data_IF_872323237880
#
_entry.id   IF_872323237880
#
_cell.length_a   1.000
_cell.length_b   1.000
_cell.length_c   1.000
_cell.angle_alpha   90.00
_cell.angle_beta   90.00
_cell.angle_gamma   90.00
#
_symmetry.space_group_name_H-M   'P 1'
#
loop_
_entity.id
_entity.type
_entity.pdbx_description
1 polymer ?
#
# COMPACT_ATOMS: atom_id res chain seq x y z
N UNK A 1 5.13 -0.79 8.50
CA UNK A 1 5.56 0.10 9.82
C UNK A 1 5.66 1.60 9.79
N UNK A 2 5.95 2.11 8.25
CA UNK A 2 5.97 4.07 8.46
C UNK A 2 4.60 4.44 8.24
N UNK A 3 3.82 4.17 7.96
CA UNK A 3 1.99 4.55 8.25
C UNK A 3 1.81 4.08 9.94
N UNK A 4 2.56 3.26 10.69
CA UNK A 4 2.55 3.39 11.89
C UNK A 4 3.08 4.63 12.56
N UNK A 5 4.14 4.51 12.47
CA UNK A 5 5.07 5.81 12.68
C UNK A 5 4.18 7.30 12.73
N UNK A 6 3.40 7.30 11.42
CA UNK A 6 2.92 8.43 11.35
C UNK A 6 1.89 8.82 12.40
N UNK A 7 1.25 7.66 13.09
CA UNK A 7 0.24 7.95 13.70
C UNK A 7 -1.08 7.15 12.91
N UNK A 8 -0.76 6.27 12.10
CA UNK A 8 -1.79 5.25 11.37
C UNK A 8 -1.97 3.90 12.43
N UNK A 9 -2.30 4.21 13.63
CA UNK A 9 -2.39 2.95 14.67
C UNK A 9 -3.15 1.70 13.62
N UNK A 10 -4.63 1.92 12.51
CA UNK A 10 -5.15 0.52 12.49
C UNK A 10 -4.38 0.14 10.99
N UNK A 11 -3.24 -0.80 11.76
CA UNK A 11 -2.17 -1.42 10.21
C UNK A 11 -2.27 -2.69 10.85
N UNK A 12 -2.44 -4.01 9.60
CA UNK A 12 -2.09 -5.49 9.72
C UNK A 12 -1.13 -5.58 8.77
N UNK A 13 -0.40 -6.47 9.56
CA UNK A 13 1.07 -6.92 8.12
C UNK A 13 0.30 -8.51 8.40
N UNK A 14 0.35 -9.01 6.95
CA UNK A 14 -0.05 -9.95 6.41
C UNK A 14 1.46 -10.45 6.04
N UNK A 15 1.63 -11.61 6.10
CA UNK A 15 2.48 -12.54 5.05
C UNK A 15 2.69 -13.63 6.07
N UNK A 16 3.49 -14.68 4.97
CA UNK A 16 3.84 -15.90 5.05
C UNK A 16 5.19 -16.33 5.69
N UNK A 17 5.92 -15.32 6.08
CA UNK A 17 6.89 -16.12 6.81
C UNK A 17 7.29 -15.04 7.99
N UNK A 18 7.48 -16.03 9.24
CA UNK A 18 7.46 -15.18 10.65
C UNK A 18 8.97 -14.17 10.88
N UNK A 19 9.95 -14.45 10.36
CA UNK A 19 11.45 -13.47 9.71
C UNK A 19 10.77 -12.45 10.00
N UNK A 20 10.33 -12.01 8.83
CA UNK A 20 9.60 -10.92 8.25
C UNK A 20 8.88 -9.55 9.33
N UNK A 21 8.18 -10.70 10.06
CA UNK A 21 6.92 -10.36 10.53
C UNK A 21 7.32 -9.89 11.93
N UNK A 22 8.68 -10.51 12.45
CA UNK A 22 9.07 -10.02 14.02
C UNK A 22 10.20 -8.88 13.94
N UNK A 23 10.46 -8.47 12.15
CA UNK A 23 11.26 -7.53 12.08
C UNK A 23 10.80 -6.25 12.21
N UNK A 24 8.77 -6.14 12.17
CA UNK A 24 8.66 -5.06 12.74
C UNK A 24 7.71 -4.47 13.66
N UNK A 25 8.21 -3.49 14.32
CA UNK A 25 8.01 -2.89 15.52
C UNK A 25 6.73 -2.24 15.23
N UNK A 26 5.52 -3.43 14.81
CA UNK A 26 3.99 -3.19 15.19
C UNK A 26 3.55 -4.07 16.19
N UNK A 27 2.57 -4.22 17.15
CA UNK A 27 1.90 -4.87 18.13
C UNK A 27 1.45 -5.96 17.26
N UNK A 28 1.94 -7.26 18.26
CA UNK A 28 1.76 -8.44 17.65
C UNK A 28 0.31 -9.19 17.18
N UNK A 29 -0.63 -8.60 18.22
CA UNK A 29 -2.33 -8.36 17.63
C UNK A 29 -2.55 -7.70 16.42
N UNK A 30 -1.53 -7.04 15.35
CA UNK A 30 -1.00 -6.73 14.14
C UNK A 30 -0.42 -6.96 13.03
N UNK A 31 -0.27 -8.40 13.74
CA UNK A 31 0.35 -9.34 13.01
C UNK A 31 -0.37 -10.79 12.47
N UNK A 32 0.00 -11.15 11.04
CA UNK A 32 -0.84 -12.01 10.47
C UNK A 32 -0.04 -13.08 10.13
N UNK A 33 0.31 -14.47 10.34
CA UNK A 33 0.84 -15.37 9.72
C UNK A 33 0.08 -16.42 8.96
N UNK A 34 -0.10 -16.39 6.99
CA UNK A 34 -0.15 -17.37 6.71
C UNK A 34 0.69 -18.43 6.64
N UNK A 35 0.62 -19.21 8.05
CA UNK A 35 1.09 -20.73 7.54
C UNK A 35 0.94 -21.64 6.34
N UNK A 36 1.74 -21.69 4.90
CA UNK A 36 1.91 -22.64 4.38
C UNK A 36 3.26 -23.13 4.06
N UNK A 37 4.43 -23.80 5.19
CA UNK A 37 4.94 -24.27 5.52
C UNK A 37 6.87 -23.91 5.69
N UNK A 38 7.40 -23.87 6.07
CA UNK A 38 9.34 -23.46 6.25
C UNK A 38 9.65 -22.48 5.18
N UNK A 39 9.26 -22.47 3.75
CA UNK A 39 9.86 -21.73 2.97
C UNK A 39 9.26 -20.36 2.29
N UNK A 40 7.70 -20.28 2.97
CA UNK A 40 6.99 -19.28 2.15
C UNK A 40 6.47 -19.61 1.17
N UNK A 41 6.27 -18.67 0.42
CA UNK A 41 5.71 -18.54 -0.99
C UNK A 41 7.09 -18.76 -2.17
N UNK A 42 8.23 -18.12 -1.71
CA UNK A 42 9.28 -18.91 -2.70
C UNK A 42 9.26 -18.21 -3.71
N UNK A 43 8.55 -16.90 -4.06
CA UNK A 43 8.16 -15.97 -5.24
C UNK A 43 7.59 -16.53 -6.16
N UNK A 44 6.81 -18.12 -5.75
CA UNK A 44 5.32 -18.11 -6.19
C UNK A 44 4.24 -17.48 -6.24
N UNK A 45 3.31 -17.10 -6.78
CA UNK A 45 2.35 -16.27 -6.88
C UNK A 45 0.85 -17.34 -6.42
N UNK A 46 1.11 -18.22 -7.27
CA UNK A 46 0.11 -19.19 -7.07
C UNK A 46 0.05 -19.92 -5.62
N UNK A 47 1.34 -20.13 -4.71
CA UNK A 47 1.18 -20.15 -3.27
C UNK A 47 0.45 -19.16 -2.46
N UNK A 48 1.52 -17.50 -3.17
CA UNK A 48 0.72 -16.51 -2.11
C UNK A 48 -0.99 -16.49 -2.59
N UNK A 49 -1.68 -17.10 -3.80
CA UNK A 49 -2.73 -16.89 -3.69
C UNK A 49 -3.14 -18.31 -3.24
N UNK A 50 -2.94 -19.52 -2.99
CA UNK A 50 -3.47 -20.18 -2.34
C UNK A 50 -3.04 -19.91 -0.69
N UNK A 51 -2.36 -18.82 0.02
CA UNK A 51 -2.20 -18.85 1.40
C UNK A 51 -3.54 -17.78 1.34
N UNK A 52 -3.54 -17.20 0.58
CA UNK A 52 -4.43 -16.08 0.63
C UNK A 52 -6.31 -16.49 0.65
N UNK A 53 -6.29 -17.35 0.30
CA UNK A 53 -7.90 -18.17 0.28
C UNK A 53 -7.49 -19.31 1.13
N UNK A 54 -6.72 -19.52 1.42
CA UNK A 54 -6.80 -20.48 2.92
C UNK A 54 -7.45 -19.70 4.09
N UNK A 55 -6.22 -18.21 3.99
CA UNK A 55 -6.62 -17.61 5.77
C UNK A 55 -7.60 -16.68 5.47
N UNK A 56 -8.17 -16.44 4.72
CA UNK A 56 -8.80 -15.36 3.94
C UNK A 56 -10.10 -14.96 5.29
N UNK A 57 -10.67 -15.98 6.04
CA UNK A 57 -11.67 -15.46 7.26
C UNK A 57 -10.84 -14.66 8.33
N UNK A 58 -9.57 -15.67 8.74
CA UNK A 58 -8.86 -15.07 10.19
C UNK A 58 -8.36 -14.00 9.78
N UNK A 59 -8.03 -13.88 8.33
CA UNK A 59 -7.50 -12.00 8.00
C UNK A 59 -8.66 -11.06 8.14
N UNK A 60 -9.91 -11.93 7.89
CA UNK A 60 -10.92 -10.85 7.82
C UNK A 60 -11.14 -10.32 9.62
N UNK A 61 -11.20 -11.60 10.08
CA UNK A 61 -11.72 -11.75 11.30
C UNK A 61 -10.75 -10.44 12.45
N UNK A 62 -9.82 -11.21 12.38
CA UNK A 62 -8.15 -10.22 12.75
C UNK A 62 -8.61 -8.60 12.64
N UNK A 63 -8.78 -8.04 10.71
CA UNK A 63 -9.43 -7.09 10.46
C UNK A 63 -10.33 -6.07 11.32
N UNK A 64 -11.25 -6.92 11.30
CA UNK A 64 -12.62 -6.51 12.26
C UNK A 64 -12.08 -6.09 13.61
N UNK A 65 -11.13 -6.80 14.46
CA UNK A 65 -10.93 -6.39 15.94
C UNK A 65 -9.99 -5.74 15.98
N UNK A 66 -8.82 -5.62 14.94
CA UNK A 66 -7.94 -4.10 14.89
C UNK A 66 -8.02 -3.20 14.59
N UNK A 67 -9.09 -2.81 13.06
CA UNK A 67 -9.50 -1.98 12.62
C UNK A 67 -10.85 -0.84 13.63
N UNK A 68 -11.83 -1.99 13.66
CA UNK A 68 -13.27 -1.53 14.42
C UNK A 68 -14.06 -1.04 13.66
N UNK A 69 -15.01 -0.28 13.43
CA UNK A 69 -15.45 0.51 12.40
C UNK A 69 -15.22 1.89 11.85
N UNK A 70 -14.75 2.33 12.96
CA UNK A 70 -14.72 4.27 12.04
C UNK A 70 -13.42 4.00 11.34
N UNK A 71 -13.80 3.85 10.09
CA UNK A 71 -12.61 3.62 8.73
C UNK A 71 -13.25 4.42 7.66
N UNK A 72 -12.24 5.66 7.09
CA UNK A 72 -12.74 6.37 6.15
C UNK A 72 -12.42 5.90 4.72
N UNK A 73 -11.37 4.95 4.61
CA UNK A 73 -10.69 4.27 3.65
C UNK A 73 -9.26 3.43 3.98
N UNK A 74 -9.49 2.46 3.35
CA UNK A 74 -8.40 1.13 3.24
C UNK A 74 -7.48 1.12 2.10
N UNK A 75 -6.30 0.84 2.33
CA UNK A 75 -4.96 1.03 1.71
C UNK A 75 -4.64 -0.52 1.72
N UNK A 76 -4.67 -1.25 0.35
CA UNK A 76 -3.29 -2.24 0.59
C UNK A 76 -1.97 -2.26 -0.08
N UNK A 77 -1.21 -2.32 0.71
CA UNK A 77 -0.08 -1.94 0.27
C UNK A 77 0.58 -3.64 0.16
N UNK A 78 1.10 -3.60 -1.33
CA UNK A 78 1.67 -4.79 -1.71
C UNK A 78 3.16 -4.86 -2.69
N UNK A 79 4.05 -5.31 -2.52
CA UNK A 79 5.77 -5.83 -3.36
C UNK A 79 4.94 -6.50 -4.41
N UNK A 80 5.05 -5.83 -5.60
CA UNK A 80 4.55 -6.74 -7.20
C UNK A 80 5.50 -7.69 -7.44
N UNK A 81 6.84 -7.79 -7.00
CA UNK A 81 8.02 -8.60 -7.06
C UNK A 81 8.09 -10.33 -6.84
N UNK A 82 7.47 -10.09 -5.29
CA UNK A 82 7.67 -11.25 -4.79
C UNK A 82 6.27 -11.92 -4.62
N UNK A 83 6.61 -13.64 -4.10
CA UNK A 83 5.23 -14.28 -3.96
C UNK A 83 4.07 -14.03 -3.18
N UNK A 84 4.06 -14.08 -2.48
CA UNK A 84 3.49 -13.69 -1.38
C UNK A 84 2.60 -12.19 -1.47
N UNK A 85 3.28 -11.09 -1.75
CA UNK A 85 2.82 -9.84 -1.45
C UNK A 85 2.21 -9.68 -3.19
N UNK A 86 2.96 -10.54 -4.62
CA UNK A 86 2.16 -10.23 -5.40
C UNK A 86 0.71 -11.74 -5.74
N UNK A 87 0.97 -12.35 -5.53
CA UNK A 87 -0.19 -13.09 -5.58
C UNK A 87 -1.44 -13.23 -4.39
N UNK A 88 -1.20 -12.39 -3.24
CA UNK A 88 -2.46 -12.29 -2.42
C UNK A 88 -2.65 -10.70 -2.56
N UNK A 89 -2.47 -10.15 -3.86
CA UNK A 89 -2.98 -8.69 -3.60
C UNK A 89 -4.10 -8.54 -3.91
N UNK A 90 -4.71 -9.47 -5.49
CA UNK A 90 -6.33 -9.24 -5.42
C UNK A 90 -6.83 -9.61 -4.09
N UNK A 91 -6.69 -10.76 -3.57
CA UNK A 91 -7.38 -11.57 -2.46
C UNK A 91 -7.70 -10.86 -0.76
N UNK A 92 -6.55 -9.86 -0.85
CA UNK A 92 -6.66 -8.80 -0.06
C UNK A 92 -7.48 -7.65 -0.22
N UNK A 93 -7.17 -7.16 -1.52
CA UNK A 93 -8.37 -6.26 -2.12
C UNK A 93 -9.91 -6.56 -1.48
N UNK A 94 -10.27 -7.77 -1.84
CA UNK A 94 -11.56 -8.51 -1.37
C UNK A 94 -11.88 -8.89 0.01
N UNK A 95 -10.65 -8.75 0.15
CA UNK A 95 -11.14 -8.80 1.92
C UNK A 95 -10.75 -7.33 2.98
N UNK A 96 -10.56 -6.63 2.20
CA UNK A 96 -10.86 -5.33 2.59
C UNK A 96 -12.09 -4.66 1.82
N UNK A 97 -12.40 -4.93 0.99
CA UNK A 97 -13.88 -4.59 0.32
C UNK A 97 -14.77 -5.59 1.02
N UNK A 98 -14.73 -6.88 1.56
CA UNK A 98 -15.88 -7.35 2.65
C UNK A 98 -15.86 -6.67 3.70
N UNK A 99 -14.86 -6.19 4.19
CA UNK A 99 -14.66 -5.39 5.92
C UNK A 99 -15.30 -4.46 5.35
N UNK A 100 -14.86 -3.48 4.58
CA UNK A 100 -15.48 -1.83 4.43
C UNK A 100 -16.72 -2.41 4.06
N UNK A 101 -17.59 -3.58 3.62
CA UNK A 101 -19.19 -3.65 3.39
C UNK A 101 -19.65 -3.79 4.78
N UNK A 102 -18.74 -4.90 5.63
CA UNK A 102 -19.19 -4.60 6.86
C UNK A 102 -19.18 -4.07 7.97
N UNK A 103 -18.70 -3.15 7.72
CA UNK A 103 -18.83 -1.79 8.57
C UNK A 103 -19.66 -0.60 8.09
N UNK A 104 -20.03 -0.70 6.90
CA UNK A 104 -21.35 0.13 6.41
C UNK A 104 -20.75 0.99 5.33
N UNK A 105 -19.25 1.04 5.02
CA UNK A 105 -19.10 1.78 4.18
C UNK A 105 -19.72 1.70 2.77
N UNK A 106 -20.27 2.34 2.09
CA UNK A 106 -21.08 2.55 0.77
C UNK A 106 -19.80 2.94 -0.63
N UNK A 107 -20.41 1.71 -1.37
CA UNK A 107 -19.29 1.90 -2.78
C UNK A 107 -18.24 1.14 -2.00
N UNK A 108 -17.54 0.39 -1.68
CA UNK A 108 -16.29 -0.20 -1.11
C UNK A 108 -15.36 -0.38 -2.32
N UNK A 109 -15.79 -0.53 -3.40
CA UNK A 109 -14.75 -0.27 -5.00
C UNK A 109 -13.54 1.20 -4.90
N UNK A 110 -14.71 2.15 -3.81
CA UNK A 110 -13.93 3.21 -4.26
C UNK A 110 -13.12 3.84 -3.07
N UNK A 111 -13.10 2.91 -1.90
CA UNK A 111 -13.50 3.07 -0.42
C UNK A 111 -11.66 2.27 -0.27
N UNK A 112 -11.47 1.38 -1.51
CA UNK A 112 -10.58 0.50 -1.14
C UNK A 112 -9.40 0.92 -2.32
N UNK A 113 -8.46 1.26 -1.95
CA UNK A 113 -7.26 1.35 -2.66
C UNK A 113 -6.17 0.73 -2.36
N UNK A 114 -4.89 0.53 -3.45
CA UNK A 114 -3.99 -0.27 -3.29
C UNK A 114 -2.50 0.56 -3.47
N UNK A 115 -1.58 0.49 -2.70
CA UNK A 115 -0.26 1.43 -2.59
C UNK A 115 0.88 -0.42 -3.29
N UNK A 116 1.49 0.09 -4.54
CA UNK A 116 2.52 -0.89 -5.43
C UNK A 116 3.57 -0.66 -5.22
N UNK A 117 4.73 -1.23 -5.18
CA UNK A 117 5.64 -0.97 -5.74
C UNK A 117 6.57 -1.79 -6.57
N UNK A 118 6.74 -1.21 -7.95
CA UNK A 118 7.84 -1.97 -8.58
C UNK A 118 9.18 -2.27 -8.60
N UNK A 119 9.55 -3.64 -8.41
CA UNK A 119 10.91 -4.22 -7.97
C UNK A 119 11.92 -2.77 -9.05
N UNK A 120 13.36 -2.77 -8.30
CA UNK A 120 14.82 -1.57 -9.17
C UNK A 120 15.09 -2.56 -10.25
N UNK A 121 15.85 -1.91 -10.99
CA UNK A 121 16.83 -3.06 -12.01
C UNK A 121 17.30 -3.84 -11.72
N UNK A 122 17.69 -4.17 -10.21
CA UNK A 122 18.85 -5.69 -10.00
C UNK A 122 17.65 -6.56 -9.16
N UNK A 123 16.41 -5.87 -8.95
CA UNK A 123 15.78 -7.32 -8.63
C UNK A 123 15.24 -7.62 -9.39
N UNK A 124 14.48 -6.91 -10.71
CA UNK A 124 13.98 -7.17 -12.03
C UNK A 124 15.09 -8.03 -12.79
N UNK A 125 16.31 -7.89 -12.51
CA UNK A 125 17.11 -8.81 -13.28
C UNK A 125 16.76 -10.17 -12.74
N UNK A 126 16.26 -10.73 -12.22
CA UNK A 126 15.35 -12.37 -11.99
C UNK A 126 14.21 -12.15 -13.08
N UNK A 127 13.95 -12.75 -14.05
CA UNK A 127 12.90 -13.13 -15.19
C UNK A 127 11.82 -13.40 -14.58
N UNK A 128 11.53 -13.81 -13.83
CA UNK A 128 10.40 -14.84 -12.59
C UNK A 128 10.00 -12.97 -11.83
N UNK A 129 10.82 -12.12 -11.07
CA UNK A 129 10.18 -11.39 -10.50
C UNK A 129 9.82 -9.73 -11.36
N UNK A 130 10.31 -10.07 -12.63
CA UNK A 130 10.12 -9.12 -13.37
C UNK A 130 8.74 -9.62 -14.11
N UNK A 131 8.68 -10.20 -14.33
CA UNK A 131 7.44 -11.31 -14.63
C UNK A 131 6.24 -10.93 -13.22
N UNK A 132 6.50 -11.68 -12.64
CA UNK A 132 5.29 -10.67 -10.99
C UNK A 132 5.14 -9.61 -11.15
N UNK A 133 5.71 -8.99 -11.05
CA UNK A 133 5.81 -7.32 -11.04
C UNK A 133 4.98 -6.97 -12.04
N UNK A 134 5.27 -7.25 -13.09
CA UNK A 134 4.33 -6.99 -14.56
C UNK A 134 2.76 -7.79 -14.59
N UNK A 135 2.59 -8.87 -14.22
CA UNK A 135 1.41 -9.93 -13.99
C UNK A 135 0.36 -8.60 -12.84
N UNK A 136 1.03 -8.56 -11.56
CA UNK A 136 0.29 -7.69 -10.53
C UNK A 136 0.06 -6.36 -10.69
N UNK A 137 0.94 -5.37 -12.26
CA UNK A 137 1.15 -4.30 -12.02
C UNK A 137 -0.28 -4.32 -13.46
N UNK A 138 -0.35 -4.85 -13.86
CA UNK A 138 -1.65 -5.78 -14.86
C UNK A 138 -2.49 -5.76 -14.73
N UNK A 139 -2.98 -6.72 -13.86
CA UNK A 139 -3.77 -6.64 -12.46
C UNK A 139 -4.52 -5.41 -11.92
N UNK A 140 -3.66 -4.99 -11.07
CA UNK A 140 -4.27 -4.46 -10.58
C UNK A 140 -4.73 -2.76 -11.03
N UNK A 141 -3.81 -2.52 -12.55
CA UNK A 141 -3.84 -1.38 -13.36
C UNK A 141 -5.29 -1.20 -14.14
N UNK A 142 -5.57 -2.61 -14.32
CA UNK A 142 -6.73 -3.49 -14.79
C UNK A 142 -8.17 -2.99 -13.68
N UNK A 143 -7.78 -3.60 -12.80
CA UNK A 143 -8.66 -3.04 -11.60
C UNK A 143 -9.11 -1.45 -11.22
N UNK A 144 -8.04 -0.92 -11.42
CA UNK A 144 -8.31 0.39 -11.17
C UNK A 144 -9.16 1.07 -12.18
N UNK A 145 -8.70 0.93 -13.89
CA UNK A 145 -9.43 1.52 -14.70
C UNK A 145 -10.72 1.01 -14.65
N UNK A 146 -10.94 -0.38 -14.41
CA UNK A 146 -13.16 -0.66 -14.29
C UNK A 146 -13.50 -0.31 -13.26
N UNK A 147 -13.06 1.09 -12.19
CA UNK A 147 -13.07 1.33 -11.08
C UNK A 147 -13.25 0.75 -9.68
N UNK A 148 -12.77 -0.61 -10.02
CA UNK A 148 -12.94 -1.70 -9.13
C UNK A 148 -12.09 -1.37 -7.58
N UNK A 149 -10.98 -0.21 -8.13
CA UNK A 149 -10.28 -0.02 -6.68
C UNK A 149 -9.84 1.50 -7.06
N UNK A 150 -9.60 2.53 -5.87
CA UNK A 150 -9.37 3.27 -5.89
C UNK A 150 -8.38 4.17 -4.61
N UNK A 151 -7.76 4.82 -4.33
CA UNK A 151 -6.22 5.01 -5.46
C UNK A 151 -6.01 3.74 -6.03
N UNK A 152 -5.17 3.33 -6.93
CA UNK A 152 -4.00 2.72 -7.30
C UNK A 152 -3.10 3.65 -7.48
N UNK A 153 -1.70 3.74 -6.62
CA UNK A 153 -0.94 4.11 -5.98
C UNK A 153 0.45 3.45 -6.49
N UNK A 154 0.84 3.84 -7.97
CA UNK A 154 2.32 2.68 -8.29
C UNK A 154 3.60 3.64 -8.20
N UNK A 155 4.49 3.07 -7.05
CA UNK A 155 5.86 3.13 -6.60
C UNK A 155 6.97 2.38 -7.86
N UNK A 156 7.88 3.19 -7.90
CA UNK A 156 8.75 2.93 -8.46
C UNK A 156 10.07 2.83 -8.04
N UNK A 157 10.53 1.77 -7.60
CA UNK A 157 11.67 1.54 -6.38
C UNK A 157 12.97 2.28 -7.10
N UNK A 158 13.39 1.91 -8.58
CA UNK A 158 14.14 2.68 -9.37
C UNK A 158 13.83 4.25 -9.14
N UNK A 159 13.03 4.81 -9.92
CA UNK A 159 12.74 6.28 -9.47
C UNK A 159 13.08 6.80 -8.13
N UNK A 160 13.00 6.08 -7.41
CA UNK A 160 13.35 6.59 -6.35
C UNK A 160 14.73 6.17 -5.53
N UNK A 161 15.20 5.32 -5.87
CA UNK A 161 16.53 5.87 -6.14
C UNK A 161 17.66 6.64 -7.09
N UNK A 162 16.93 7.02 -7.75
CA UNK A 162 17.40 8.12 -8.85
C UNK A 162 17.42 9.37 -8.23
N UNK A 163 16.15 9.39 -7.29
CA UNK A 163 15.61 10.67 -6.63
C UNK A 163 16.99 10.84 -5.43
N UNK A 164 17.31 9.77 -4.91
CA UNK A 164 17.81 9.78 -3.59
C UNK A 164 19.60 9.10 -3.61
N UNK A 165 20.56 9.47 -4.74
CA UNK A 165 21.69 8.76 -4.64
C UNK A 165 22.90 8.59 -3.82
N UNK A 166 23.22 7.36 -3.45
CA UNK A 166 24.24 7.41 -2.55
C UNK A 166 23.79 6.59 -1.17
N UNK A 167 22.39 6.34 -1.08
CA UNK A 167 21.82 5.69 0.18
C UNK A 167 22.70 4.42 0.19
N UNK A 168 22.91 3.94 1.53
CA UNK A 168 23.44 2.20 1.44
C UNK A 168 21.78 1.51 1.39
N UNK A 169 22.30 0.04 0.91
CA UNK A 169 21.02 -0.58 0.96
C UNK A 169 20.20 -0.31 2.24
N UNK A 170 20.51 -1.07 3.48
CA UNK A 170 19.78 -0.80 5.16
C UNK A 170 19.20 0.68 4.68
N UNK A 171 19.65 1.89 4.76
CA UNK A 171 18.82 2.73 4.85
C UNK A 171 17.92 3.09 3.64
N UNK A 172 18.02 2.40 2.48
CA UNK A 172 16.99 2.69 1.13
C UNK A 172 15.58 2.13 1.82
N UNK A 173 15.62 1.09 2.51
CA UNK A 173 14.05 0.66 2.21
C UNK A 173 13.04 1.39 3.13
N UNK A 174 13.69 1.78 4.54
CA UNK A 174 13.08 2.60 5.10
C UNK A 174 13.04 3.77 4.77
N UNK A 175 13.64 4.63 4.12
CA UNK A 175 14.06 5.87 3.37
C UNK A 175 12.62 5.71 2.30
N UNK A 176 12.04 5.07 1.39
CA UNK A 176 11.31 4.32 0.72
C UNK A 176 10.02 4.49 1.30
N UNK A 177 9.87 3.56 1.70
CA UNK A 177 8.77 3.80 2.86
C UNK A 177 8.33 5.02 3.46
N UNK A 178 9.16 5.60 4.16
CA UNK A 178 9.12 6.81 4.54
C UNK A 178 8.95 7.97 3.96
N UNK A 179 9.36 8.17 2.53
CA UNK A 179 8.87 9.04 1.69
C UNK A 179 7.35 8.96 1.32
N UNK A 180 7.42 7.42 1.01
CA UNK A 180 5.80 6.92 0.20
C UNK A 180 5.05 7.25 1.50
N UNK A 181 5.06 6.73 2.57
CA UNK A 181 3.80 7.11 3.37
C UNK A 181 4.12 8.68 3.89
N UNK A 182 4.65 9.42 4.54
CA UNK A 182 4.68 10.40 4.26
C UNK A 182 4.34 11.73 3.31
N UNK A 183 4.61 11.18 2.07
CA UNK A 183 3.90 11.91 1.11
C UNK A 183 2.12 11.59 0.77
N UNK A 184 2.08 10.53 1.47
CA UNK A 184 0.50 9.91 1.57
C UNK A 184 -0.19 10.99 2.66
N UNK A 185 0.54 11.32 4.06
CA UNK A 185 0.23 11.92 4.78
C UNK A 185 0.21 13.46 5.05
N UNK A 186 0.82 14.27 4.03
CA UNK A 186 1.23 15.06 4.08
C UNK A 186 -0.41 15.76 3.39
N UNK A 187 -0.81 15.13 2.21
CA UNK A 187 -2.30 15.13 1.97
C UNK A 187 -3.51 15.22 3.11
N UNK A 188 -3.54 13.56 3.71
CA UNK A 188 -4.29 13.70 4.51
C UNK A 188 -4.03 14.62 5.76
N UNK A 189 -3.18 15.21 6.26
CA UNK A 189 -2.77 16.37 7.40
C UNK A 189 -3.42 17.44 6.37
N UNK A 190 -3.01 17.87 5.60
CA UNK A 190 -2.95 19.42 4.91
C UNK A 190 -5.06 19.55 4.40
N UNK A 191 -5.41 18.62 4.30
CA UNK A 191 -6.94 18.44 4.05
C UNK A 191 -7.83 18.57 5.14
N UNK A 192 -7.50 18.51 6.61
CA UNK A 192 -7.79 18.65 7.98
C UNK A 192 -7.85 20.23 8.30
N UNK A 193 -6.72 20.96 7.33
CA UNK A 193 -6.54 22.34 7.93
C UNK A 193 -7.23 23.88 7.36
N UNK A 194 -7.79 24.12 8.02
CA UNK A 194 -8.52 25.39 7.49
C UNK A 194 -7.39 26.64 7.11
N UNK A 195 -8.57 26.94 5.91
CA UNK A 195 -7.63 27.73 5.20
C UNK A 195 -8.08 29.10 4.99
N UNK A 196 -8.23 30.76 4.74
CA UNK A 196 -8.72 32.19 5.13
C UNK A 196 -9.66 32.07 3.75
N UNK A 197 -9.11 31.93 2.76
CA UNK A 197 -9.36 32.05 1.52
C UNK A 197 -10.11 31.21 0.36
N UNK A 198 -9.15 30.15 0.37
CA UNK A 198 -9.45 28.60 -0.49
C UNK A 198 -9.05 27.37 0.47
N UNK A 199 -9.73 26.56 0.87
CA UNK A 199 -8.91 25.20 1.51
C UNK A 199 -8.96 24.11 0.78
N UNK A 200 -8.26 23.23 0.73
CA UNK A 200 -8.73 22.09 0.66
C UNK A 200 -8.53 21.07 1.47
N UNK A 201 -10.05 20.65 2.05
CA UNK A 201 -10.45 20.22 2.79
C UNK A 201 -10.65 18.16 2.77
N UNK A 202 -11.00 17.69 3.87
CA UNK A 202 -11.61 16.21 3.92
C UNK A 202 -12.21 15.56 2.34
N UNK A 203 -13.72 16.64 1.95
CA UNK A 203 -14.38 16.28 0.97
C UNK A 203 -13.54 16.15 0.03
N UNK A 204 -12.82 17.26 -0.57
CA UNK A 204 -11.65 17.21 -1.64
C UNK A 204 -11.17 16.38 -2.00
N UNK A 205 -10.47 15.95 -0.51
CA UNK A 205 -9.22 14.56 -0.63
C UNK A 205 -10.01 13.33 -0.77
N UNK A 206 -10.99 13.51 -0.56
CA UNK A 206 -11.91 12.37 -0.84
C UNK A 206 -12.05 11.98 -2.12
N UNK A 207 -12.79 13.17 -2.64
CA UNK A 207 -12.85 13.15 -4.19
C UNK A 207 -11.80 13.04 -5.12
N UNK A 208 -10.48 13.44 -4.60
CA UNK A 208 -9.52 13.00 -5.83
C UNK A 208 -9.12 11.03 -5.01
N UNK A 209 -8.91 11.05 -4.02
CA UNK A 209 -9.23 9.51 -3.71
C UNK A 209 -10.02 8.17 -3.93
N UNK A 210 -11.06 8.99 -4.71
CA UNK A 210 -12.22 7.98 -4.82
C UNK A 210 -12.37 8.13 -6.68
N UNK A 211 -11.51 9.10 -7.20
CA UNK A 211 -11.70 9.56 -8.46
C UNK A 211 -11.51 7.94 -9.50
N UNK A 212 -11.35 7.24 -8.85
CA UNK A 212 -10.51 6.22 -9.72
C UNK A 212 -9.06 5.86 -10.29
N UNK A 213 -8.95 5.06 -11.02
CA UNK A 213 -7.69 4.44 -11.60
C UNK A 213 -6.06 4.99 -11.10
N UNK A 214 -5.29 5.09 -11.80
CA UNK A 214 -3.97 6.08 -11.03
C UNK A 214 -3.90 6.62 -10.77
N UNK A 215 -3.13 7.22 -9.01
CA UNK A 215 -3.01 8.63 -8.98
C UNK A 215 -1.53 8.41 -8.75
N UNK A 216 -0.98 9.64 -8.74
CA UNK A 216 0.48 10.33 -8.94
C UNK A 216 0.64 11.51 -8.05
N UNK A 217 1.57 11.36 -6.90
CA UNK A 217 1.37 12.02 -5.80
C UNK A 217 3.23 12.67 -6.48
N UNK A 218 3.13 14.07 -5.74
CA UNK A 218 4.15 15.13 -5.89
C UNK A 218 4.35 15.92 -4.82
N UNK A 219 6.10 16.52 -4.24
CA UNK A 219 5.75 17.46 -3.02
C UNK A 219 6.90 17.94 -3.84
N UNK A 220 6.87 19.15 -4.35
CA UNK A 220 8.34 20.18 -4.16
C UNK A 220 8.38 21.65 -3.00
N UNK A 221 9.43 21.78 -2.63
CA UNK A 221 9.58 22.70 -1.51
C UNK A 221 10.66 24.25 -2.25
N UNK A 222 9.32 25.27 -2.20
CA UNK A 222 9.47 26.42 -2.54
C UNK A 222 10.13 27.06 -1.55
N UNK A 223 11.33 27.33 -1.89
CA UNK A 223 12.03 27.85 -0.57
C UNK A 223 12.25 29.51 -0.90
N UNK A 224 11.86 29.85 -2.29
CA UNK A 224 11.80 31.71 -2.64
C UNK A 224 11.06 31.70 -4.23
N UNK A 225 9.55 32.17 -3.57
CA UNK A 225 8.69 31.98 -4.77
C UNK A 225 8.88 32.78 -6.14
N UNK A 226 9.63 33.82 -6.08
CA UNK A 226 10.60 34.06 -6.98
C UNK A 226 11.11 33.47 -7.84
N UNK A 227 11.40 31.87 -7.85
CA UNK A 227 12.12 31.56 -8.55
C UNK A 227 12.07 30.63 -9.74
N UNK A 228 11.84 31.43 -10.92
CA UNK A 228 11.60 30.70 -12.08
C UNK A 228 11.49 28.70 -12.27
N UNK A 229 12.95 28.25 -11.48
CA UNK A 229 13.46 27.27 -11.39
C UNK A 229 12.86 26.10 -10.12
N UNK A 230 12.75 26.33 -9.53
CA UNK A 230 11.67 25.51 -7.68
C UNK A 230 10.45 25.03 -8.14
#
# INVERSE_FOLDING_TARGET
KSFYDLGYKKVLAVNTTHHDLDLLDIPQNQKFLMDIGEKGAGKDMERGRGAIQQYQQEILHLTRQTFGSQVDHIMVCVGAGGGTGGGSAAGLIEIAKRYARYIGLTKPDKKVGAIMTLPTVGEASSPLVAQNAYDVACELSQMASKGKISPLIIIDNEKINKLYPGMTVKSFWPSINNTVAGLFDIFNRVSALSSRYTSFDPVDYHSITEAGSCAIMGLTRVNKFNDKFA
#
